data_IF_006937218635
#
_entry.id   IF_006937218635
#
_cell.length_a   1.000
_cell.length_b   1.000
_cell.length_c   1.000
_cell.angle_alpha   90.00
_cell.angle_beta   90.00
_cell.angle_gamma   90.00
#
_symmetry.space_group_name_H-M   'P 1'
#
loop_
_entity.id
_entity.type
_entity.pdbx_description
1 polymer ?
#
# COMPACT_ATOMS: atom_id res chain seq x y z
N UNK A 1 11.17 -13.69 -19.92
CA UNK A 1 10.04 -12.91 -18.89
C UNK A 1 9.61 -11.84 -19.68
N UNK A 2 8.69 -11.48 -20.62
CA UNK A 2 8.12 -10.92 -21.58
C UNK A 2 6.46 -10.68 -21.59
N UNK A 3 5.72 -11.38 -20.08
CA UNK A 3 4.43 -11.42 -20.38
C UNK A 3 4.14 -11.42 -18.94
N UNK A 4 4.66 -10.39 -18.12
CA UNK A 4 4.65 -9.98 -16.64
C UNK A 4 4.31 -8.62 -16.49
N UNK A 5 3.26 -8.60 -15.61
CA UNK A 5 2.66 -7.23 -15.81
C UNK A 5 1.87 -7.11 -14.20
N UNK A 6 3.02 -6.24 -13.33
CA UNK A 6 2.79 -6.54 -11.71
C UNK A 6 2.04 -5.22 -11.24
N UNK A 7 0.96 -5.36 -10.77
CA UNK A 7 0.01 -4.58 -10.45
C UNK A 7 0.27 -4.30 -8.60
N UNK A 8 0.53 -3.03 -8.04
CA UNK A 8 0.45 -3.02 -6.62
C UNK A 8 -0.88 -2.02 -6.21
N UNK A 9 -1.09 -2.62 -4.59
CA UNK A 9 -1.90 -1.60 -4.41
C UNK A 9 -1.77 -1.09 -2.98
N UNK A 10 -1.87 -0.42 -2.53
CA UNK A 10 -2.06 0.54 -1.07
C UNK A 10 -2.85 1.73 -0.89
N UNK A 11 -3.18 2.05 0.34
CA UNK A 11 -4.15 2.43 1.14
C UNK A 11 -3.79 3.77 1.72
N UNK A 12 -4.34 4.86 2.10
CA UNK A 12 -3.64 5.81 3.15
C UNK A 12 -4.26 5.56 4.28
N UNK A 13 -5.90 4.96 4.83
CA UNK A 13 -6.30 4.36 6.21
C UNK A 13 -7.46 3.61 5.72
N UNK A 14 -7.45 3.14 7.20
CA UNK A 14 -9.18 2.45 6.83
C UNK A 14 -8.87 1.11 8.02
N UNK A 15 -9.22 0.06 7.67
CA UNK A 15 -9.00 -1.46 8.30
C UNK A 15 -8.76 -2.29 7.11
N UNK A 16 -7.93 -3.41 7.65
CA UNK A 16 -7.23 -4.68 7.23
C UNK A 16 -8.03 -5.93 8.06
N UNK A 17 -7.66 -7.26 7.45
CA UNK A 17 -8.06 -8.96 8.48
C UNK A 17 -6.60 -9.27 8.37
N UNK A 18 -6.19 -9.25 9.59
CA UNK A 18 -4.84 -9.44 9.72
C UNK A 18 -4.57 -10.12 11.40
N UNK A 19 -3.16 -10.68 11.68
CA UNK A 19 -3.52 -11.03 12.85
C UNK A 19 -1.92 -10.79 13.72
N UNK A 20 -1.68 -10.95 14.98
CA UNK A 20 -1.20 -10.39 15.69
C UNK A 20 0.30 -11.25 15.31
N UNK A 21 0.35 -12.83 15.36
CA UNK A 21 1.39 -13.49 14.91
C UNK A 21 0.03 -14.71 13.80
N UNK A 22 1.23 -15.48 13.59
CA UNK A 22 1.24 -16.54 12.66
C UNK A 22 0.19 -17.59 13.35
N UNK A 23 -0.69 -18.12 13.16
CA UNK A 23 -1.52 -19.13 13.35
C UNK A 23 -3.22 -18.62 14.55
N UNK A 24 -2.78 -16.90 14.51
CA UNK A 24 -3.52 -16.48 15.49
C UNK A 24 -4.88 -15.88 14.89
N UNK A 25 -6.10 -15.94 15.67
CA UNK A 25 -7.08 -15.58 15.03
C UNK A 25 -6.99 -14.52 13.72
N UNK A 26 -7.66 -14.56 12.90
CA UNK A 26 -7.62 -13.06 11.86
C UNK A 26 -8.93 -12.05 12.77
N UNK A 27 -8.36 -10.93 12.53
CA UNK A 27 -8.76 -9.81 13.33
C UNK A 27 -8.87 -8.87 12.29
N UNK A 28 -9.84 -7.67 12.45
CA UNK A 28 -10.20 -6.51 11.96
C UNK A 28 -9.26 -5.74 12.80
N UNK A 29 -8.28 -5.00 12.12
CA UNK A 29 -6.74 -4.34 12.54
C UNK A 29 -7.23 -2.99 11.72
N UNK A 30 -7.12 -1.51 12.30
CA UNK A 30 -7.09 -0.42 11.80
C UNK A 30 -5.67 -0.25 11.40
N UNK A 31 -5.74 -0.11 10.29
CA UNK A 31 -5.08 1.02 9.35
C UNK A 31 -4.83 2.36 9.96
N UNK A 32 -3.92 2.82 10.35
CA UNK A 32 -3.74 4.58 10.63
C UNK A 32 -3.35 5.23 9.69
N UNK A 33 -3.43 6.54 9.55
CA UNK A 33 -2.97 7.38 8.37
C UNK A 33 -1.70 6.92 7.87
N UNK A 34 -1.14 7.02 6.79
CA UNK A 34 -0.29 6.92 6.01
C UNK A 34 0.92 8.17 6.36
N UNK A 35 2.34 7.56 6.72
CA UNK A 35 3.27 8.18 7.35
C UNK A 35 3.82 9.29 6.22
N UNK A 36 3.81 10.47 6.80
CA UNK A 36 4.03 11.88 6.16
C UNK A 36 5.39 11.28 5.44
N UNK A 37 5.30 11.16 3.91
CA UNK A 37 6.38 11.41 2.95
C UNK A 37 6.13 10.38 2.47
N UNK A 38 5.73 9.14 2.65
CA UNK A 38 5.42 7.51 2.03
C UNK A 38 4.35 7.76 0.85
N UNK A 39 4.42 6.97 -0.24
CA UNK A 39 3.85 6.80 -1.33
C UNK A 39 2.09 7.00 -0.95
N UNK A 40 1.76 6.32 -0.23
CA UNK A 40 0.18 6.81 0.12
C UNK A 40 0.14 7.91 0.57
N UNK A 41 1.05 8.54 1.42
CA UNK A 41 0.68 9.66 1.69
C UNK A 41 0.18 11.06 0.57
N UNK A 42 1.77 10.82 -0.55
CA UNK A 42 1.80 11.85 -1.32
C UNK A 42 0.12 11.28 -2.39
N UNK A 43 0.06 10.42 -2.54
CA UNK A 43 -1.30 10.06 -3.06
C UNK A 43 -2.56 10.53 -2.75
N UNK A 44 -2.98 10.53 -1.18
CA UNK A 44 -3.73 11.14 -0.56
C UNK A 44 -4.15 12.85 -0.24
N UNK A 45 -2.80 13.67 -0.43
CA UNK A 45 -2.43 14.70 -0.34
C UNK A 45 -2.85 15.14 -1.99
N UNK A 46 -2.44 14.37 -3.30
CA UNK A 46 -2.11 14.74 -4.66
C UNK A 46 -4.53 14.74 -4.40
N UNK A 47 -4.68 14.61 -3.68
CA UNK A 47 -6.31 14.50 -3.44
C UNK A 47 -6.82 13.12 -2.71
N UNK A 48 -7.54 13.41 -1.87
CA UNK A 48 -8.46 12.23 -1.17
C UNK A 48 -9.89 11.33 -1.96
N UNK A 49 -9.03 10.33 -3.03
CA UNK A 49 -9.90 9.59 -3.71
C UNK A 49 -9.30 8.36 -4.25
N UNK A 50 -9.95 7.92 -4.42
CA UNK A 50 -9.32 6.86 -5.33
C UNK A 50 -8.49 6.69 -6.64
N UNK A 51 -7.02 6.13 -6.91
CA UNK A 51 -6.18 6.23 -8.24
C UNK A 51 -6.29 5.48 -8.39
N UNK A 52 -5.74 5.36 -9.98
CA UNK A 52 -5.07 4.37 -10.78
C UNK A 52 -3.82 4.40 -11.55
N UNK A 53 -2.73 4.26 -11.68
CA UNK A 53 -1.20 4.99 -12.28
C UNK A 53 -0.86 3.75 -13.14
N UNK A 54 -0.55 4.19 -14.17
CA UNK A 54 0.04 3.24 -14.88
C UNK A 54 1.22 3.88 -15.21
N UNK A 55 2.36 3.07 -14.79
CA UNK A 55 3.77 3.40 -14.98
C UNK A 55 4.40 3.06 -16.49
N UNK A 56 4.75 4.16 -17.52
CA UNK A 56 4.62 3.69 -18.82
C UNK A 56 5.88 4.65 -19.54
N UNK A 57 6.33 4.43 -20.86
CA UNK A 57 7.87 5.24 -21.34
C UNK A 57 7.49 6.52 -21.22
N UNK A 58 6.77 7.32 -21.08
CA UNK A 58 6.63 8.64 -21.23
C UNK A 58 6.63 9.62 -19.75
N UNK A 59 5.52 8.54 -18.49
CA UNK A 59 5.53 8.84 -17.26
C UNK A 59 6.99 8.51 -16.16
N UNK A 60 7.52 7.12 -16.67
CA UNK A 60 8.13 6.05 -15.44
C UNK A 60 9.33 7.14 -14.95
N UNK A 61 9.58 8.15 -15.87
CA UNK A 61 11.07 9.47 -15.44
C UNK A 61 10.52 10.23 -14.10
N UNK A 62 9.08 10.36 -14.32
CA UNK A 62 8.75 11.20 -12.87
C UNK A 62 8.58 10.33 -11.17
N UNK A 63 8.67 9.04 -11.46
CA UNK A 63 8.53 7.93 -10.36
C UNK A 63 9.91 7.27 -10.08
N UNK A 64 10.86 7.81 -10.38
CA UNK A 64 12.42 7.20 -10.00
C UNK A 64 12.70 7.36 -8.81
N UNK A 65 12.44 8.68 -7.86
CA UNK A 65 12.40 9.07 -6.63
C UNK A 65 12.45 7.63 -5.96
N UNK A 66 13.24 7.11 -4.76
CA UNK A 66 13.02 6.10 -3.94
C UNK A 66 12.35 6.39 -2.37
N UNK A 67 10.72 5.92 -1.87
CA UNK A 67 10.30 5.97 -1.00
C UNK A 67 9.33 5.63 -0.21
N UNK A 68 9.39 5.81 0.57
CA UNK A 68 8.35 4.73 1.60
C UNK A 68 7.01 4.31 0.86
N UNK A 69 6.97 3.09 0.57
CA UNK A 69 5.90 2.53 0.33
C UNK A 69 5.34 1.23 1.52
N UNK A 70 4.49 1.38 1.99
CA UNK A 70 3.46 0.17 2.84
C UNK A 70 3.43 -0.81 2.60
N UNK A 71 3.44 -2.00 3.25
CA UNK A 71 3.65 -2.81 3.51
C UNK A 71 3.07 -3.92 4.33
N UNK A 72 1.69 -3.93 4.32
CA UNK A 72 0.92 -4.76 5.62
C UNK A 72 0.77 -6.56 4.76
N UNK A 73 1.20 -6.94 6.19
CA UNK A 73 1.24 -8.66 5.87
C UNK A 73 -0.30 -9.49 6.09
N UNK A 74 -0.13 -10.88 6.29
CA UNK A 74 -1.05 -11.40 7.11
C UNK A 74 -1.01 -11.39 8.77
N UNK A 75 0.23 -10.88 9.32
CA UNK A 75 1.03 -10.09 10.13
C UNK A 75 1.04 -8.78 10.43
N UNK A 76 0.51 -8.66 11.35
CA UNK A 76 0.34 -6.69 11.53
C UNK A 76 0.41 -6.11 13.15
N UNK A 77 0.83 -5.46 12.94
CA UNK A 77 1.43 -4.99 14.63
C UNK A 77 1.15 -3.16 14.30
N UNK A 78 -0.22 -2.41 14.06
CA UNK A 78 -0.11 -1.18 13.85
C UNK A 78 0.70 -0.62 14.73
N UNK A 79 0.74 -0.48 16.11
CA UNK A 79 1.75 0.46 16.55
C UNK A 79 2.69 0.33 16.61
N UNK A 80 3.47 -0.91 15.74
CA UNK A 80 4.96 -0.53 15.34
C UNK A 80 5.30 -0.49 13.78
N UNK A 81 3.68 0.10 13.08
CA UNK A 81 3.75 0.16 11.66
C UNK A 81 5.03 1.25 11.25
N UNK A 82 5.50 2.13 11.88
CA UNK A 82 6.41 3.24 11.45
C UNK A 82 7.88 2.63 11.50
N UNK A 83 8.04 1.46 12.28
CA UNK A 83 9.60 0.75 12.67
C UNK A 83 9.67 -0.09 11.53
N UNK A 84 8.94 -0.85 10.53
CA UNK A 84 9.39 -1.37 9.86
C UNK A 84 8.35 -2.22 8.31
N UNK A 85 6.94 -1.47 8.38
CA UNK A 85 6.70 -1.79 7.53
C UNK A 85 6.30 -0.66 6.36
N UNK A 86 7.42 0.50 5.95
CA UNK A 86 7.72 1.40 5.01
C UNK A 86 8.72 1.10 3.95
N UNK A 87 8.56 -0.12 3.39
CA UNK A 87 9.52 -0.11 2.50
C UNK A 87 10.18 0.50 1.55
N UNK A 88 11.54 1.09 1.67
CA UNK A 88 12.25 2.05 0.19
C UNK A 88 11.62 1.80 -0.74
N UNK A 89 10.76 1.98 -1.76
CA UNK A 89 10.86 1.52 -3.30
C UNK A 89 11.21 3.06 -4.09
N UNK A 90 10.96 2.13 -5.20
CA UNK A 90 11.15 2.82 -6.74
C UNK A 90 10.00 2.68 -7.01
N UNK A 91 8.61 3.13 -7.33
CA UNK A 91 7.17 2.75 -7.75
C UNK A 91 6.95 2.25 -9.10
N UNK A 92 7.99 3.32 -10.04
CA UNK A 92 7.38 2.95 -11.71
C UNK A 92 8.81 1.43 -12.09
N UNK A 93 9.67 1.32 -10.86
CA UNK A 93 10.44 -0.04 -11.23
C UNK A 93 10.05 -1.15 -10.64
N UNK A 94 9.38 -1.06 -9.44
CA UNK A 94 8.21 -2.08 -8.47
C UNK A 94 7.38 -2.66 -9.49
N UNK A 95 6.63 -1.78 -9.91
CA UNK A 95 5.55 -1.86 -10.93
C UNK A 95 4.93 -1.30 -11.77
N UNK A 96 4.40 -2.35 -12.61
CA UNK A 96 4.03 -2.00 -14.20
C UNK A 96 2.71 -0.55 -13.43
N UNK A 97 1.61 -0.97 -12.70
CA UNK A 97 0.80 0.04 -12.52
C UNK A 97 0.72 0.28 -11.00
N UNK A 98 -0.30 0.65 -10.40
CA UNK A 98 -0.44 0.44 -9.43
C UNK A 98 -2.16 1.01 -9.05
N UNK A 99 -2.81 0.98 -8.05
CA UNK A 99 -4.00 1.00 -7.49
C UNK A 99 -3.69 1.31 -5.93
N UNK A 100 -4.58 2.88 -5.73
CA UNK A 100 -4.80 3.47 -4.96
C UNK A 100 -5.99 3.74 -4.14
N UNK A 101 -6.69 2.62 -3.16
CA UNK A 101 -7.63 2.93 -2.59
C UNK A 101 -7.70 4.10 -1.71
N UNK A 102 -8.44 5.10 -1.19
CA UNK A 102 -8.24 6.15 -0.38
C UNK A 102 -8.39 5.67 1.45
N UNK A 103 -9.70 4.84 1.16
CA UNK A 103 -9.98 4.86 2.95
C UNK A 103 -9.88 3.21 2.24
N UNK A 104 -10.03 1.71 3.09
CA UNK A 104 -9.85 0.87 2.77
C UNK A 104 -11.72 0.18 4.15
N UNK A 105 -11.99 -1.09 4.31
CA UNK A 105 -12.65 -1.57 5.07
C UNK A 105 -12.07 -3.16 4.84
N UNK A 106 -11.86 -3.96 6.29
CA UNK A 106 -11.52 -5.01 6.19
C UNK A 106 -12.66 -5.54 5.14
N UNK A 107 -12.00 -6.80 5.40
CA UNK A 107 -12.81 -7.91 4.03
C UNK A 107 -13.76 -8.20 5.06
N UNK A 108 -14.98 -8.74 4.72
CA UNK A 108 -15.89 -9.50 5.04
C UNK A 108 -15.50 -11.04 4.57
N UNK A 109 -15.12 -12.02 5.32
CA UNK A 109 -15.67 -13.52 4.54
C UNK A 109 -17.26 -13.77 4.22
N UNK A 110 -16.98 -14.61 3.08
CA UNK A 110 -18.13 -14.56 2.85
C UNK A 110 -18.45 -16.16 3.35
N UNK A 111 -19.29 -15.88 4.44
CA UNK A 111 -19.31 -17.37 5.33
C UNK A 111 -21.54 -17.25 5.51
#
# INVERSE_FOLDING_TARGET
MKNVYAIGFGTYEGSVIAAEKWGDPAQNMLVPKARSGSWEHELHFAGPFNKFIMFNEDNHQFFTKQIGHRAIGVVYHNQFEHLGNYVPSIMSERYNAFVHVDQTNALHPLT
#
